data_IF_192168815965
#
_entry.id   IF_192168815965
#
_cell.length_a   1.000
_cell.length_b   1.000
_cell.length_c   1.000
_cell.angle_alpha   90.00
_cell.angle_beta   90.00
_cell.angle_gamma   90.00
#
_symmetry.space_group_name_H-M   'P 1'
#
loop_
_entity.id
_entity.type
_entity.pdbx_description
1 polymer ?
#
# COMPACT_ATOMS: atom_id res chain seq x y z
N UNK A 1 -20.12 7.98 3.84
CA UNK A 1 -18.87 7.40 2.84
C UNK A 1 -17.51 6.20 3.48
N UNK A 2 -17.23 5.37 2.97
CA UNK A 2 -15.98 4.06 3.91
C UNK A 2 -14.98 5.22 3.22
N UNK A 3 -13.76 5.59 4.58
CA UNK A 3 -12.36 5.53 4.12
C UNK A 3 -11.41 4.28 4.31
N UNK A 4 -10.72 4.60 3.20
CA UNK A 4 -9.25 3.40 2.89
C UNK A 4 -7.83 4.03 2.95
N UNK A 5 -7.19 3.97 3.85
CA UNK A 5 -6.17 4.59 3.97
C UNK A 5 -5.24 3.78 3.16
N UNK A 6 -3.61 3.84 2.54
CA UNK A 6 -3.10 3.54 2.26
C UNK A 6 -1.57 4.01 2.25
N UNK A 7 -0.11 3.26 2.67
CA UNK A 7 1.14 4.07 2.79
C UNK A 7 1.76 4.37 1.28
N UNK A 8 0.97 4.15 -0.06
CA UNK A 8 1.73 4.02 -1.04
C UNK A 8 0.67 4.64 -2.26
N UNK A 9 1.36 5.57 -3.21
CA UNK A 9 0.27 6.05 -3.63
C UNK A 9 -0.55 5.07 -4.89
N UNK A 10 0.81 4.20 -5.51
CA UNK A 10 0.25 3.23 -6.38
C UNK A 10 -0.87 1.96 -5.66
N UNK A 11 -0.49 1.69 -4.86
CA UNK A 11 -1.27 0.82 -3.66
C UNK A 11 -2.41 1.30 -3.32
N UNK A 12 -2.88 2.69 -3.67
CA UNK A 12 -4.42 3.66 -3.32
C UNK A 12 -4.96 3.47 -4.92
N UNK A 13 -4.32 3.60 -6.11
CA UNK A 13 -4.76 3.53 -7.40
C UNK A 13 -5.49 2.46 -7.85
N UNK A 14 -4.25 1.53 -7.35
CA UNK A 14 -4.76 -0.41 -8.09
C UNK A 14 -5.46 -0.91 -7.19
N UNK A 15 -5.57 -0.74 -5.89
CA UNK A 15 -6.94 -1.53 -5.04
C UNK A 15 -8.16 -0.70 -4.77
N UNK A 16 -8.50 0.69 -5.39
CA UNK A 16 -9.64 1.57 -5.79
C UNK A 16 -9.89 0.82 -7.53
N UNK A 17 -8.78 0.71 -8.26
CA UNK A 17 -9.49 0.23 -9.26
C UNK A 17 -9.59 -1.59 -9.36
N UNK A 18 -9.20 -2.36 -8.71
CA UNK A 18 -8.99 -3.44 -8.01
C UNK A 18 -10.92 -3.86 -7.20
N UNK A 19 -11.29 -2.62 -6.42
CA UNK A 19 -12.47 -2.88 -5.86
C UNK A 19 -13.59 -2.71 -6.51
N UNK A 20 -13.14 -1.18 -8.07
CA UNK A 20 -14.08 -0.90 -8.33
C UNK A 20 -14.33 -2.27 -9.80
N UNK A 21 -13.60 -2.81 -9.93
CA UNK A 21 -13.62 -3.98 -11.24
C UNK A 21 -14.39 -5.17 -10.44
N UNK A 22 -14.28 -5.66 -9.53
CA UNK A 22 -14.58 -6.29 -8.37
C UNK A 22 -16.50 -6.15 -8.25
N UNK A 23 -16.31 -4.74 -8.26
CA UNK A 23 -18.38 -4.79 -7.80
C UNK A 23 -18.83 -4.18 -9.19
N UNK A 24 -18.26 -4.20 -10.49
CA UNK A 24 -18.13 -4.05 -11.63
C UNK A 24 -19.33 -2.85 -11.71
N UNK A 25 -18.21 -1.21 -10.84
CA UNK A 25 -18.70 -0.09 -11.41
C UNK A 25 -17.56 0.94 -11.74
N UNK A 26 -17.94 1.79 -12.68
CA UNK A 26 -16.64 2.63 -13.27
C UNK A 26 -15.90 3.28 -12.02
N UNK A 27 -14.42 2.98 -11.95
CA UNK A 27 -13.67 4.15 -10.63
C UNK A 27 -13.98 5.56 -10.81
N UNK A 28 -14.11 5.80 -9.71
CA UNK A 28 -14.69 8.03 -9.71
C UNK A 28 -15.89 7.53 -9.28
N UNK A 29 -17.32 6.51 -9.81
CA UNK A 29 -18.29 6.41 -9.13
C UNK A 29 -18.72 6.08 -7.45
N UNK A 30 -18.92 4.83 -7.35
CA UNK A 30 -19.10 4.47 -6.11
C UNK A 30 -18.05 3.86 -5.35
N UNK A 31 -16.61 3.86 -6.53
CA UNK A 31 -15.39 3.27 -5.99
C UNK A 31 -14.58 4.37 -6.52
N UNK A 32 -13.78 5.52 -5.11
CA UNK A 32 -12.92 6.49 -6.27
C UNK A 32 -11.63 6.60 -5.27
N UNK A 33 -10.43 6.99 -5.51
CA UNK A 33 -9.57 7.76 -4.91
C UNK A 33 -8.86 8.49 -4.44
N UNK A 34 -8.19 9.13 -3.83
CA UNK A 34 -7.83 11.08 -3.63
C UNK A 34 -6.11 10.68 -2.99
N UNK A 35 -5.08 10.57 -4.16
CA UNK A 35 -3.89 11.04 -3.99
C UNK A 35 -3.21 12.23 -4.06
N UNK A 36 -2.30 12.59 -3.29
CA UNK A 36 -1.20 14.56 -3.60
C UNK A 36 -0.99 14.32 -5.32
N UNK A 37 -1.81 15.60 -5.86
CA UNK A 37 -1.98 15.59 -7.17
C UNK A 37 -2.90 14.99 -8.27
N UNK A 38 -3.43 13.79 -7.59
CA UNK A 38 -4.66 13.47 -8.57
C UNK A 38 -5.72 12.68 -7.71
N UNK A 39 -6.63 12.68 -8.41
CA UNK A 39 -8.04 11.90 -7.51
C UNK A 39 -9.29 12.01 -8.16
N UNK A 40 -10.07 10.84 -8.39
CA UNK A 40 -10.96 10.19 -8.85
C UNK A 40 -12.11 9.75 -8.12
N UNK A 41 -12.78 10.81 -7.54
CA UNK A 41 -13.96 10.41 -6.96
C UNK A 41 -14.97 11.39 -6.81
N UNK A 42 -16.48 11.27 -6.37
CA UNK A 42 -17.59 12.38 -6.65
C UNK A 42 -18.36 11.96 -4.57
N UNK A 43 -17.71 13.36 -4.17
CA UNK A 43 -18.52 13.62 -2.79
C UNK A 43 -19.84 12.99 -2.35
N UNK A 44 -20.42 13.45 -4.07
CA UNK A 44 -21.91 12.79 -3.85
C UNK A 44 -22.43 11.48 -4.04
N UNK A 45 -21.60 10.37 -4.90
CA UNK A 45 -21.97 8.89 -5.19
C UNK A 45 -20.55 8.15 -4.61
N UNK A 46 -19.73 8.69 -4.31
CA UNK A 46 -18.62 7.94 -3.90
C UNK A 46 -18.66 7.07 -2.73
N UNK A 47 -18.80 5.80 -2.42
CA UNK A 47 -19.27 4.81 -1.03
C UNK A 47 -18.21 4.47 -0.74
N UNK A 48 -16.71 4.20 -0.81
CA UNK A 48 -15.56 3.63 -0.37
C UNK A 48 -14.47 4.65 -1.26
N UNK A 49 -14.06 5.61 -0.64
CA UNK A 49 -13.12 6.58 -0.91
C UNK A 49 -11.55 6.13 -0.37
N UNK A 50 -10.11 5.44 -1.62
CA UNK A 50 -8.80 5.37 -1.06
C UNK A 50 -8.10 6.41 -0.85
N UNK A 51 -7.51 6.67 0.33
CA UNK A 51 -6.61 7.99 0.03
C UNK A 51 -5.11 7.52 0.71
N UNK A 52 -4.16 8.23 0.24
CA UNK A 52 -2.75 7.95 1.05
C UNK A 52 -3.07 9.12 2.69
N UNK A 53 -2.22 8.48 3.40
CA UNK A 53 -2.43 8.51 4.85
C UNK A 53 -2.45 10.45 4.98
N UNK A 54 -1.45 10.75 4.07
CA UNK A 54 -0.92 12.48 4.30
C UNK A 54 -2.29 13.40 3.78
N UNK A 55 -3.43 12.48 2.53
CA UNK A 55 -4.44 13.21 2.18
C UNK A 55 -5.16 13.40 3.11
N UNK A 56 -5.05 12.08 3.99
CA UNK A 56 -6.73 12.14 5.32
C UNK A 56 -5.97 12.93 6.37
N UNK A 57 -4.36 13.03 6.79
CA UNK A 57 -4.47 14.11 7.58
C UNK A 57 -4.58 15.62 7.03
N UNK A 58 -4.33 16.10 5.59
CA UNK A 58 -5.05 17.16 5.01
C UNK A 58 -6.42 17.33 5.34
N UNK A 59 -7.09 16.39 5.10
CA UNK A 59 -8.64 16.36 5.49
C UNK A 59 -9.04 16.64 6.85
N UNK A 60 -8.65 16.17 8.03
CA UNK A 60 -8.59 16.22 9.23
C UNK A 60 -8.12 17.66 9.66
N UNK A 61 -7.21 18.87 8.98
CA UNK A 61 -7.50 20.28 8.84
C UNK A 61 -8.12 20.58 8.61
N UNK A 62 -9.13 20.48 7.35
CA UNK A 62 -9.99 20.49 6.62
C UNK A 62 -11.45 20.86 7.71
N UNK A 63 -11.86 19.07 7.81
CA UNK A 63 -12.86 18.89 8.75
C UNK A 63 -12.35 18.10 10.12
N UNK A 64 -12.00 18.48 11.19
CA UNK A 64 -11.32 17.39 12.00
C UNK A 64 -12.28 16.72 12.83
N UNK A 65 -13.48 16.44 12.25
CA UNK A 65 -14.71 15.61 13.12
C UNK A 65 -14.52 14.33 11.82
N UNK A 66 -13.74 14.59 10.59
CA UNK A 66 -14.23 13.73 9.33
C UNK A 66 -15.38 13.09 9.15
N UNK A 67 -16.35 14.08 8.93
CA UNK A 67 -17.84 14.38 9.35
C UNK A 67 -18.46 13.55 8.17
N UNK A 68 -17.89 13.27 6.81
CA UNK A 68 -17.98 12.81 5.20
C UNK A 68 -18.15 11.26 5.84
N UNK A 69 -17.22 10.58 6.26
CA UNK A 69 -16.60 9.53 6.80
C UNK A 69 -17.97 8.66 8.16
N UNK A 70 -18.99 7.48 7.44
CA UNK A 70 -18.99 6.22 8.60
C UNK A 70 -18.12 5.33 8.93
N UNK A 71 -17.00 5.13 8.36
CA UNK A 71 -16.20 4.05 8.35
C UNK A 71 -14.95 4.64 7.83
N UNK A 72 -13.62 4.43 8.78
CA UNK A 72 -12.32 4.57 8.51
C UNK A 72 -11.53 3.19 9.04
N UNK A 73 -10.50 2.82 7.91
CA UNK A 73 -9.92 1.80 7.89
C UNK A 73 -8.39 2.21 7.64
N UNK A 74 -7.96 2.45 8.61
CA UNK A 74 -6.02 2.60 8.55
C UNK A 74 -6.12 0.96 8.41
N UNK A 75 -4.62 0.83 6.98
CA UNK A 75 -4.24 -0.31 6.56
C UNK A 75 -2.50 -0.15 7.33
N UNK A 76 -1.85 -1.39 6.85
CA UNK A 76 -0.24 -1.12 7.06
C UNK A 76 0.09 -0.51 8.39
N UNK A 77 -0.55 -0.51 9.59
CA UNK A 77 -0.10 0.10 11.08
C UNK A 77 1.20 -0.14 11.55
N UNK A 78 1.37 -1.68 10.94
CA UNK A 78 2.86 -2.05 11.50
C UNK A 78 3.83 -1.10 10.92
N UNK A 79 3.75 -0.56 10.09
CA UNK A 79 4.85 0.37 9.46
C UNK A 79 5.33 1.45 10.61
N UNK A 80 4.39 1.44 11.59
CA UNK A 80 4.53 2.73 12.76
C UNK A 80 5.34 4.03 12.00
N UNK A 81 4.94 4.19 10.82
CA UNK A 81 5.20 5.92 10.42
C UNK A 81 4.52 6.70 11.58
N UNK A 82 5.48 7.94 11.78
CA UNK A 82 5.06 9.33 12.09
C UNK A 82 3.50 9.75 11.69
N UNK A 83 3.15 9.95 10.77
CA UNK A 83 1.61 9.57 9.93
C UNK A 83 0.88 9.13 10.74
N UNK A 84 0.98 7.59 10.58
CA UNK A 84 0.44 6.68 11.18
C UNK A 84 -0.09 7.22 12.89
N UNK A 85 1.17 7.54 13.41
CA UNK A 85 0.85 7.98 14.92
C UNK A 85 0.24 9.14 15.59
N UNK A 86 0.30 9.69 14.43
CA UNK A 86 -0.77 10.78 14.56
C UNK A 86 -2.01 10.78 14.51
N UNK A 87 -1.98 10.03 13.24
CA UNK A 87 -3.94 9.59 12.61
C UNK A 87 -4.02 8.91 14.00
N UNK A 88 -3.49 8.01 14.63
CA UNK A 88 -3.85 7.18 15.41
C UNK A 88 -4.34 8.11 16.50
N UNK A 89 -3.43 9.02 17.38
CA UNK A 89 -4.02 9.60 18.26
C UNK A 89 -4.74 10.63 18.12
N UNK A 90 -5.25 11.26 16.91
CA UNK A 90 -6.13 12.56 16.43
C UNK A 90 -7.62 11.14 16.36
N UNK A 91 -7.76 10.00 15.81
CA UNK A 91 -8.65 9.30 15.62
C UNK A 91 -9.16 8.93 16.73
N UNK A 92 -8.38 8.43 17.86
CA UNK A 92 -8.51 8.22 19.45
C UNK A 92 -9.45 9.60 20.04
N UNK A 93 -9.40 10.80 19.70
CA UNK A 93 -10.22 11.96 19.92
C UNK A 93 -11.42 12.25 19.50
N UNK A 94 -11.15 11.92 18.17
CA UNK A 94 -12.57 11.64 17.50
C UNK A 94 -13.69 10.95 17.84
N UNK A 95 -13.52 9.49 18.08
CA UNK A 95 -14.40 8.46 18.40
C UNK A 95 -14.65 8.92 19.98
N UNK A 96 -13.81 9.98 20.68
CA UNK A 96 -14.88 9.96 22.03
C UNK A 96 -15.91 11.16 21.91
N UNK A 97 -16.10 11.78 20.48
CA UNK A 97 -17.10 12.73 20.42
C UNK A 97 -18.03 12.18 19.01
N UNK A 98 -17.55 11.51 18.30
CA UNK A 98 -18.02 10.82 17.07
C UNK A 98 -18.69 9.35 17.20
N UNK A 99 -19.73 9.14 18.04
CA UNK A 99 -20.02 7.79 18.06
C UNK A 99 -20.16 6.71 16.71
N UNK A 100 -21.18 7.24 16.04
CA UNK A 100 -20.98 6.60 14.87
C UNK A 100 -20.43 6.13 13.74
N UNK A 101 -18.83 7.21 14.41
CA UNK A 101 -17.79 6.68 13.73
C UNK A 101 -17.24 5.36 13.80
N UNK A 102 -17.37 4.29 12.51
CA UNK A 102 -16.39 3.34 13.28
C UNK A 102 -14.80 3.40 12.49
N UNK A 103 -13.94 2.81 13.54
CA UNK A 103 -12.50 2.68 12.82
C UNK A 103 -11.74 1.04 13.02
N UNK A 104 -11.87 0.68 11.60
CA UNK A 104 -10.95 -0.54 11.31
C UNK A 104 -9.36 -0.37 11.83
N UNK A 105 -8.59 -1.20 11.97
CA UNK A 105 -7.25 -1.06 11.46
C UNK A 105 -6.81 -2.72 11.18
N UNK A 106 -6.22 -2.43 10.30
CA UNK A 106 -5.23 -3.71 9.93
C UNK A 106 -3.96 -3.62 9.94
N UNK A 107 -3.29 -4.74 10.12
CA UNK A 107 -1.47 -4.53 10.84
C UNK A 107 -1.41 -6.42 10.18
N UNK A 108 -0.35 -6.15 9.57
CA UNK A 108 0.39 -7.93 9.40
C UNK A 108 1.06 -8.28 10.63
N UNK A 109 1.21 -7.63 11.91
CA UNK A 109 2.25 -7.68 12.97
C UNK A 109 1.50 -8.05 14.63
N UNK A 110 2.18 -8.63 15.10
CA UNK A 110 1.53 -9.05 16.52
C UNK A 110 1.01 -8.19 17.80
N UNK A 111 1.21 -6.88 17.35
CA UNK A 111 1.43 -5.81 17.85
C UNK A 111 -0.28 -5.16 18.39
N UNK A 112 -1.08 -6.44 17.98
CA UNK A 112 -2.51 -5.80 17.57
C UNK A 112 -3.18 -5.64 19.29
N UNK A 113 -2.81 -6.26 20.16
CA UNK A 113 -3.10 -5.91 21.61
C UNK A 113 -2.67 -5.11 21.95
N UNK A 114 -1.55 -3.80 21.75
CA UNK A 114 -0.81 -2.92 21.92
C UNK A 114 -2.44 -1.63 21.19
N UNK A 115 -2.30 -2.32 19.62
CA UNK A 115 -2.86 -0.74 19.36
C UNK A 115 -4.39 -0.78 20.26
N UNK A 116 -5.00 -2.51 20.29
CA UNK A 116 -6.15 -2.33 20.99
C UNK A 116 -6.07 -1.73 22.69
N UNK A 117 -5.29 -1.61 22.88
CA UNK A 117 -5.22 -1.19 24.77
C UNK A 117 -5.29 0.71 24.45
N UNK A 118 -4.40 0.45 23.85
CA UNK A 118 -4.65 1.94 23.31
C UNK A 118 -5.22 2.51 23.05
N UNK A 119 -6.27 2.22 22.24
CA UNK A 119 -7.85 2.53 21.80
C UNK A 119 -9.04 2.39 23.10
N UNK A 120 -8.36 1.67 24.05
CA UNK A 120 -9.42 0.89 25.09
C UNK A 120 -9.11 2.34 26.34
N UNK A 121 -8.17 2.75 26.61
CA UNK A 121 -7.57 3.29 27.66
C UNK A 121 -8.17 4.86 27.83
N UNK A 122 -9.52 4.83 26.43
CA UNK A 122 -10.60 5.86 26.37
C UNK A 122 -11.39 5.60 27.21
N UNK A 123 -11.76 4.34 27.75
CA UNK A 123 -12.95 3.70 28.30
C UNK A 123 -13.43 4.07 29.17
N UNK A 124 -12.42 4.35 30.54
CA UNK A 124 -12.58 4.35 31.74
C UNK A 124 -13.32 5.22 32.39
N UNK A 125 -14.26 6.26 31.79
CA UNK A 125 -14.66 6.99 31.99
C UNK A 125 -15.83 6.49 31.34
N UNK A 126 -16.09 6.00 30.27
CA UNK A 126 -17.84 5.81 29.54
C UNK A 126 -18.06 4.17 28.79
N UNK A 127 -19.08 3.95 29.89
CA UNK A 127 -19.34 2.54 29.59
C UNK A 127 -20.18 2.16 28.77
N UNK A 128 -20.94 3.20 27.51
CA UNK A 128 -21.25 3.07 26.40
C UNK A 128 -21.06 2.91 24.78
N UNK A 129 -19.56 3.23 25.23
CA UNK A 129 -18.28 2.76 24.11
C UNK A 129 -18.25 1.41 23.86
N UNK A 130 -18.05 0.83 22.63
CA UNK A 130 -17.81 -0.52 22.31
C UNK A 130 -16.35 -0.70 22.70
N UNK A 131 -15.47 -1.97 23.02
CA UNK A 131 -14.41 -2.47 23.05
C UNK A 131 -13.90 -2.60 21.42
N UNK A 132 -12.62 -1.65 21.62
CA UNK A 132 -11.87 -2.85 20.42
C UNK A 132 -11.86 -4.08 20.52
N UNK A 133 -12.05 -4.66 19.71
CA UNK A 133 -12.01 -5.94 19.36
C UNK A 133 -10.99 -6.40 18.40
N UNK A 134 -10.76 -7.66 18.89
CA UNK A 134 -8.94 -8.52 17.75
C UNK A 134 -9.72 -9.02 16.86
N UNK A 135 -10.15 -9.54 15.70
CA UNK A 135 -10.32 -10.17 14.65
C UNK A 135 -9.04 -10.80 14.14
N UNK A 136 -8.90 -12.04 14.07
CA UNK A 136 -7.56 -12.62 13.37
C UNK A 136 -8.41 -13.05 11.96
N UNK A 137 -8.00 -13.27 10.87
CA UNK A 137 -7.91 -13.75 9.63
C UNK A 137 -7.14 -14.51 9.40
N UNK A 138 -7.24 -15.80 8.72
CA UNK A 138 -6.03 -16.87 8.48
C UNK A 138 -5.95 -16.62 7.31
N UNK A 139 -4.93 -15.94 6.42
CA UNK A 139 -4.26 -16.16 5.05
C UNK A 139 -3.79 -17.87 5.00
N UNK A 140 -4.20 -17.78 3.22
CA UNK A 140 -3.60 -19.02 2.90
C UNK A 140 -2.82 -18.77 2.25
N UNK A 141 -1.36 -18.65 2.49
CA UNK A 141 -0.23 -18.63 1.73
C UNK A 141 -0.08 -19.99 1.15
N UNK A 142 0.38 -19.35 -0.64
CA UNK A 142 1.06 -20.23 -1.27
C UNK A 142 2.27 -20.96 -1.31
N UNK A 143 2.86 -21.95 -1.79
CA UNK A 143 4.29 -22.39 -1.28
C UNK A 143 5.23 -21.57 -2.35
N UNK A 144 6.54 -21.47 -1.27
CA UNK A 144 7.27 -20.41 -2.17
C UNK A 144 8.61 -21.21 -1.38
N UNK A 145 9.49 -21.33 -3.12
CA UNK A 145 10.44 -22.41 -3.19
C UNK A 145 11.55 -21.53 -3.23
N UNK A 146 12.44 -21.44 -2.28
CA UNK A 146 13.45 -20.59 -2.55
C UNK A 146 14.91 -21.17 -2.90
N UNK A 147 15.28 -20.54 -4.16
CA UNK A 147 16.62 -21.24 -5.32
C UNK A 147 17.76 -19.97 -4.65
N UNK A 148 18.81 -20.54 -4.80
CA UNK A 148 19.89 -20.18 -4.83
C UNK A 148 20.67 -19.85 -5.88
N UNK A 149 21.42 -18.73 -6.67
CA UNK A 149 21.65 -18.86 -7.70
C UNK A 149 22.87 -19.51 -7.68
N UNK A 150 23.39 -20.75 -8.28
CA UNK A 150 24.51 -21.76 -8.37
C UNK A 150 25.26 -21.16 -9.99
N UNK A 151 26.78 -20.83 -9.66
CA UNK A 151 27.93 -20.04 -10.72
C UNK A 151 27.51 -20.41 -11.87
N UNK A 152 26.25 -20.63 -12.50
CA UNK A 152 25.59 -20.05 -14.32
C UNK A 152 24.75 -20.31 -14.36
N UNK A 153 23.70 -19.48 -13.98
CA UNK A 153 22.91 -19.14 -14.65
C UNK A 153 22.34 -19.11 -15.94
N UNK A 154 21.41 -19.87 -16.53
CA UNK A 154 21.07 -19.11 -18.27
C UNK A 154 20.77 -17.92 -18.64
N UNK A 155 21.11 -17.45 -19.53
CA UNK A 155 20.92 -16.30 -19.88
C UNK A 155 19.05 -15.65 -19.99
N UNK A 156 19.59 -14.77 -18.92
CA UNK A 156 17.95 -14.08 -18.52
C UNK A 156 17.85 -12.74 -18.11
N UNK A 157 16.64 -12.38 -17.19
CA UNK A 157 16.93 -10.89 -16.78
C UNK A 157 17.36 -11.08 -14.69
N UNK A 158 18.06 -10.23 -14.35
CA UNK A 158 18.31 -10.42 -13.20
C UNK A 158 17.46 -9.11 -12.72
N UNK A 159 16.22 -8.92 -11.48
CA UNK A 159 16.52 -7.87 -11.19
C UNK A 159 16.27 -7.35 -10.19
N UNK A 160 17.28 -6.17 -9.95
CA UNK A 160 17.63 -5.71 -8.65
C UNK A 160 17.00 -4.90 -7.65
N UNK A 161 16.57 -4.52 -6.89
CA UNK A 161 15.39 -3.80 -5.47
C UNK A 161 16.64 -3.14 -4.71
N UNK A 162 16.82 -2.10 -5.24
CA UNK A 162 17.28 -0.63 -4.17
C UNK A 162 16.65 0.49 -3.55
N UNK A 163 17.00 0.46 -2.35
CA UNK A 163 16.30 1.52 -1.39
C UNK A 163 16.15 2.63 -1.64
N UNK A 164 16.86 3.32 -2.86
CA UNK A 164 16.80 4.64 -3.18
C UNK A 164 17.82 4.98 -4.54
N UNK A 165 17.01 5.75 -4.92
CA UNK A 165 17.59 6.70 -6.31
C UNK A 165 19.25 6.62 -6.45
N UNK A 166 19.32 7.08 -5.23
CA UNK A 166 20.89 7.58 -5.14
C UNK A 166 21.63 6.23 -5.50
N UNK A 167 20.59 4.88 -4.63
CA UNK A 167 21.94 3.42 -5.63
C UNK A 167 21.33 2.73 -6.52
N UNK A 168 20.32 3.05 -6.89
CA UNK A 168 19.82 3.01 -8.79
C UNK A 168 21.37 3.41 -9.41
N UNK A 169 20.91 4.18 -9.13
CA UNK A 169 22.14 5.71 -10.52
C UNK A 169 23.36 4.86 -10.03
N UNK A 170 24.07 4.62 -8.88
CA UNK A 170 25.37 3.97 -8.59
C UNK A 170 25.45 2.82 -8.90
N UNK A 171 24.75 1.82 -8.92
CA UNK A 171 24.23 0.44 -9.42
C UNK A 171 24.75 0.64 -10.67
N UNK A 172 23.41 1.12 -11.85
CA UNK A 172 23.71 1.56 -13.33
C UNK A 172 25.11 2.14 -13.74
N UNK A 173 25.50 2.78 -12.78
CA UNK A 173 26.86 3.60 -13.66
C UNK A 173 27.95 2.05 -13.17
N UNK A 174 28.06 1.65 -12.45
CA UNK A 174 29.00 0.00 -11.80
C UNK A 174 28.65 -0.52 -12.94
N UNK A 175 27.59 -0.58 -13.35
CA UNK A 175 27.25 -1.73 -14.29
C UNK A 175 27.85 -1.44 -15.66
N UNK A 176 27.82 -0.19 -16.60
CA UNK A 176 28.13 0.26 -17.52
C UNK A 176 29.98 0.61 -17.33
N UNK A 177 30.20 0.81 -16.32
CA UNK A 177 31.36 0.88 -16.01
C UNK A 177 32.51 -0.89 -16.56
N UNK A 178 31.73 -1.68 -15.71
CA UNK A 178 32.00 -2.97 -16.21
C UNK A 178 32.05 -3.38 -17.72
N UNK A 179 30.87 -3.07 -18.39
CA UNK A 179 30.64 -3.09 -19.76
C UNK A 179 31.71 -2.59 -20.02
N UNK A 180 32.10 -1.28 -20.32
CA UNK A 180 33.01 -0.43 -20.96
C UNK A 180 34.56 -0.85 -20.73
N UNK A 181 34.76 -2.05 -19.82
CA UNK A 181 36.27 -2.96 -19.48
C UNK A 181 36.04 -4.32 -20.08
N UNK A 182 35.58 -4.55 -20.87
CA UNK A 182 35.39 -5.32 -21.51
C UNK A 182 35.68 -6.67 -20.73
N UNK A 183 34.78 -6.57 -19.52
CA UNK A 183 34.80 -8.20 -18.46
C UNK A 183 33.66 -8.88 -18.51
N UNK A 184 32.57 -8.49 -19.80
CA UNK A 184 31.72 -8.59 -20.38
C UNK A 184 31.91 -9.25 -21.90
N UNK A 185 32.21 -10.32 -22.28
CA UNK A 185 32.62 -10.97 -23.47
C UNK A 185 31.44 -10.96 -24.68
N UNK A 186 30.50 -10.58 -24.26
CA UNK A 186 29.43 -9.60 -25.41
C UNK A 186 28.22 -8.30 -24.66
N UNK A 187 28.79 -7.31 -24.67
CA UNK A 187 27.96 -6.25 -24.69
C UNK A 187 26.58 -6.29 -24.91
N UNK A 188 26.01 -6.78 -25.86
CA UNK A 188 24.56 -6.91 -26.85
C UNK A 188 23.78 -8.11 -25.53
N UNK A 189 24.63 -8.61 -24.93
CA UNK A 189 23.97 -9.52 -23.59
C UNK A 189 23.39 -9.15 -22.38
N UNK A 190 23.93 -7.72 -22.14
CA UNK A 190 23.59 -6.66 -20.99
C UNK A 190 22.62 -5.78 -21.62
N UNK A 191 21.31 -5.67 -21.44
CA UNK A 191 20.24 -4.56 -22.11
C UNK A 191 19.58 -4.27 -20.20
N UNK A 192 20.47 -3.19 -19.77
CA UNK A 192 20.10 -2.26 -18.54
C UNK A 192 18.72 -1.70 -18.78
N UNK A 193 17.73 -1.85 -18.17
CA UNK A 193 16.64 -0.94 -18.18
C UNK A 193 16.03 -0.31 -17.08
N UNK A 194 16.68 0.76 -16.42
CA UNK A 194 15.91 1.56 -15.51
C UNK A 194 14.88 1.83 -15.73
N UNK A 195 13.64 0.65 -14.95
CA UNK A 195 12.60 1.07 -14.62
C UNK A 195 12.19 1.82 -13.65
N UNK A 196 11.47 2.53 -13.53
CA UNK A 196 10.87 3.41 -12.24
C UNK A 196 10.07 2.47 -11.30
N UNK A 197 10.05 2.32 -10.18
CA UNK A 197 9.10 1.64 -9.72
C UNK A 197 7.64 1.39 -9.85
N UNK A 198 7.34 3.01 -10.74
CA UNK A 198 5.85 3.28 -11.05
C UNK A 198 5.39 2.06 -12.14
N UNK A 199 6.85 2.29 -13.17
CA UNK A 199 6.39 1.33 -14.57
C UNK A 199 6.63 -0.02 -14.27
N UNK A 200 7.17 -0.91 -13.19
CA UNK A 200 7.58 -2.19 -12.63
C UNK A 200 6.02 -2.58 -12.32
N UNK A 201 5.54 -2.29 -11.81
CA UNK A 201 4.31 -2.00 -10.96
C UNK A 201 3.13 -1.71 -11.76
N UNK A 202 3.03 -0.89 -13.05
CA UNK A 202 2.05 -1.48 -13.84
C UNK A 202 2.34 -2.47 -14.78
N UNK A 203 3.91 -2.57 -15.30
CA UNK A 203 3.34 -4.08 -15.87
C UNK A 203 3.59 -5.08 -14.87
N UNK A 204 3.71 -5.72 -13.56
CA UNK A 204 3.24 -6.82 -12.85
C UNK A 204 1.74 -6.23 -12.69
N UNK A 205 1.28 -5.49 -12.51
CA UNK A 205 -0.38 -5.19 -12.33
C UNK A 205 -1.15 -5.17 -13.84
N UNK A 206 -0.52 -5.22 -14.95
CA UNK A 206 -0.99 -5.85 -16.25
C UNK A 206 -0.84 -7.36 -16.69
N UNK A 207 0.41 -7.81 -15.95
CA UNK A 207 0.58 -9.06 -16.61
C UNK A 207 -0.77 -10.13 -14.99
N UNK A 208 -0.62 -9.45 -13.87
CA UNK A 208 -1.70 -10.06 -13.20
C UNK A 208 -3.28 -9.98 -13.66
N UNK A 209 -3.39 -8.95 -14.66
CA UNK A 209 -5.19 -8.46 -15.52
C UNK A 209 -5.05 -9.50 -16.31
N UNK A 210 -4.60 -9.74 -17.28
CA UNK A 210 -4.19 -10.90 -19.08
C UNK A 210 -4.18 -11.98 -18.64
N UNK A 211 -4.13 -12.30 -16.85
CA UNK A 211 -4.55 -14.25 -16.81
C UNK A 211 -3.39 -15.23 -17.41
N UNK A 212 -2.37 -14.43 -18.06
CA UNK A 212 -1.44 -15.32 -18.46
C UNK A 212 -0.80 -15.49 -17.78
N UNK A 213 -0.87 -17.00 -17.64
CA UNK A 213 -0.23 -18.47 -16.83
C UNK A 213 1.03 -18.57 -17.06
N UNK A 214 1.77 -18.02 -17.94
CA UNK A 214 3.11 -17.89 -18.32
C UNK A 214 4.40 -16.56 -17.64
N UNK A 215 3.89 -16.77 -15.82
CA UNK A 215 4.92 -16.12 -15.12
C UNK A 215 6.55 -17.12 -15.42
N UNK A 216 7.16 -16.90 -16.61
CA UNK A 216 8.38 -17.80 -16.78
C UNK A 216 9.43 -17.59 -15.26
N UNK A 217 9.79 -18.46 -14.70
CA UNK A 217 10.12 -18.61 -13.42
C UNK A 217 11.60 -16.70 -13.63
N UNK A 218 11.30 -15.72 -12.75
CA UNK A 218 12.52 -15.25 -12.57
C UNK A 218 12.86 -16.10 -11.05
N UNK A 219 14.39 -16.59 -12.07
CA UNK A 219 15.46 -17.51 -11.42
C UNK A 219 16.12 -16.17 -10.99
#
# INVERSE_FOLDING_TARGET
MICVTEPRRITVTSLAARVAEEKRVRLGASVGYSIRFNENFSREYTKIKFLTKGILIREMIGDPLLSDYSVIMLDEVHERTAQIDIIMGLLKKILKRCRDLKLIISSATVDAEVIRDFLNRVKEKNPKTSPATILSVEGKNYNVDVFYLDKKEPPGYVLVLLTGVEEVDHCVNMLKNYIDTDLISDPRDLEVEVSSVEQVTEEINTLALTGDSEVKKVS
#
